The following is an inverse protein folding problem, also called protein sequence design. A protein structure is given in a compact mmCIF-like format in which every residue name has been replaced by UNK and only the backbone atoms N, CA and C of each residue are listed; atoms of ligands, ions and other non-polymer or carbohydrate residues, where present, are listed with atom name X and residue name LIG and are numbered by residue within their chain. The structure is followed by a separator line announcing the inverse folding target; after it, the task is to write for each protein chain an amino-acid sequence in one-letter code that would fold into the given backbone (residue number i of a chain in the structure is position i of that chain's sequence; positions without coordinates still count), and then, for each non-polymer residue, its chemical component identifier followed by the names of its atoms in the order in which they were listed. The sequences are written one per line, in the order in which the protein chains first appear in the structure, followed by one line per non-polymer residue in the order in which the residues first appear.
data_IF_829766953720
#
_entry.id   IF_829766953720
#
_cell.length_a   1.000
_cell.length_b   1.000
_cell.length_c   1.000
_cell.angle_alpha   90.00
_cell.angle_beta   90.00
_cell.angle_gamma   90.00
#
_symmetry.space_group_name_H-M   'P 1'
#
loop_
_entity.id
_entity.type
_entity.pdbx_description
1 polymer ?
#
# COMPACT_ATOMS: atom_id res chain seq x y z
N UNK A 1 -10.58 -16.94 2.44
CA UNK A 1 -10.27 -15.44 1.80
C UNK A 1 -9.55 -14.68 2.62
N UNK A 2 -8.71 -13.66 2.41
CA UNK A 2 -7.06 -13.11 3.32
C UNK A 2 -8.34 -12.03 3.40
N UNK A 3 -8.36 -11.40 4.85
CA UNK A 3 -9.20 -10.26 4.98
C UNK A 3 -7.75 -9.39 5.80
N UNK A 4 -7.51 -8.04 5.43
CA UNK A 4 -6.70 -7.25 5.39
C UNK A 4 -6.46 -6.55 6.76
N UNK A 5 -7.89 -6.46 7.55
CA UNK A 5 -8.36 -6.34 8.48
C UNK A 5 -8.21 -7.48 9.88
N UNK A 6 -7.99 -8.30 9.57
CA UNK A 6 -8.08 -9.87 10.33
C UNK A 6 -6.68 -9.85 10.78
N UNK A 7 -6.54 -9.73 12.61
CA UNK A 7 -5.18 -9.95 13.13
C UNK A 7 -4.82 -11.17 12.79
N UNK A 8 -5.59 -12.33 12.86
CA UNK A 8 -5.43 -13.57 12.55
C UNK A 8 -4.71 -14.02 11.22
N UNK A 9 -5.48 -13.28 10.17
CA UNK A 9 -4.35 -13.71 8.94
C UNK A 9 -2.99 -12.69 8.49
N UNK A 10 -3.33 -11.72 9.11
CA UNK A 10 -1.95 -10.84 9.19
C UNK A 10 -0.43 -11.87 10.04
N UNK A 11 -1.14 -12.32 10.70
CA UNK A 11 -0.66 -13.27 12.05
C UNK A 11 0.31 -13.92 10.96
N UNK A 12 -0.92 -14.84 10.06
CA UNK A 12 -0.36 -16.41 9.26
C UNK A 12 0.94 -15.73 8.36
N UNK A 13 0.52 -14.53 7.96
CA UNK A 13 1.68 -13.74 6.60
C UNK A 13 3.17 -13.15 7.50
N UNK A 14 2.78 -12.79 8.75
CA UNK A 14 3.91 -12.95 9.61
C UNK A 14 4.92 -13.98 9.78
N UNK A 15 3.97 -14.67 10.06
CA UNK A 15 4.92 -16.25 10.59
C UNK A 15 5.63 -16.94 9.43
N UNK A 16 5.13 -16.76 8.16
CA UNK A 16 5.67 -17.35 6.72
C UNK A 16 7.08 -16.62 6.61
N UNK A 17 7.34 -15.62 7.06
CA UNK A 17 8.15 -14.76 6.39
C UNK A 17 9.35 -15.39 7.47
N UNK A 18 10.86 -14.90 6.67
CA UNK A 18 11.02 -13.64 6.69
C UNK A 18 10.66 -13.27 5.02
N UNK A 19 10.02 -11.94 4.82
CA UNK A 19 9.92 -11.40 3.53
C UNK A 19 10.74 -10.29 3.38
N UNK A 20 11.82 -10.18 2.20
CA UNK A 20 12.34 -8.96 1.56
C UNK A 20 11.62 -8.00 0.94
N UNK A 21 10.19 -8.70 0.41
CA UNK A 21 9.49 -7.55 -0.12
C UNK A 21 8.43 -8.14 -0.39
N UNK A 22 7.03 -7.01 -0.28
CA UNK A 22 5.64 -7.34 -0.32
C UNK A 22 5.37 -7.11 -1.89
N UNK A 23 4.43 -7.30 -3.01
CA UNK A 23 4.12 -6.53 -3.89
C UNK A 23 2.59 -6.66 -3.72
N UNK A 24 1.98 -5.53 -4.34
CA UNK A 24 0.34 -5.15 -4.59
C UNK A 24 0.48 -4.44 -5.76
N UNK A 25 -0.86 -4.30 -6.15
CA UNK A 25 -1.55 -4.24 -7.73
C UNK A 25 -2.86 -3.76 -7.24
N UNK A 26 -3.06 -2.68 -7.52
CA UNK A 26 -4.44 -1.87 -7.56
C UNK A 26 -4.91 -2.05 -6.33
N UNK A 27 -4.19 -1.60 -5.01
CA UNK A 27 -4.62 -1.83 -3.80
C UNK A 27 -5.64 -0.98 -3.29
N UNK A 28 -5.41 0.27 -3.49
CA UNK A 28 -5.92 1.61 -3.23
C UNK A 28 -6.96 2.16 -3.55
N UNK A 29 -7.74 1.45 -4.56
CA UNK A 29 -9.13 1.49 -4.94
C UNK A 29 -9.90 1.69 -3.74
N UNK A 30 -10.66 2.50 -3.43
CA UNK A 30 -11.67 2.09 -3.02
C UNK A 30 -12.76 1.26 -2.16
N UNK A 31 -13.57 0.18 -3.98
CA UNK A 31 -13.59 -1.21 -3.53
C UNK A 31 -12.63 -2.40 -2.81
N UNK A 32 -11.36 -2.04 -2.64
CA UNK A 32 -10.59 -2.75 -2.81
C UNK A 32 -10.07 -2.62 -0.63
N UNK A 33 -9.90 -1.63 -0.31
CA UNK A 33 -9.73 -1.33 0.99
C UNK A 33 -10.47 -0.10 1.96
N UNK A 34 -11.33 0.34 1.13
CA UNK A 34 -12.39 1.72 1.95
C UNK A 34 -13.47 1.23 2.31
N UNK A 35 -13.82 1.86 3.10
CA UNK A 35 -15.18 1.98 4.09
C UNK A 35 -16.19 1.31 3.12
N UNK A 36 -17.17 0.33 3.68
CA UNK A 36 -18.32 0.07 3.21
C UNK A 36 -17.72 -0.70 1.75
N UNK A 37 -17.05 -1.25 1.31
CA UNK A 37 -16.60 -2.31 0.53
C UNK A 37 -16.38 -3.45 0.75
N UNK A 38 -16.37 -3.99 2.20
CA UNK A 38 -16.49 -5.43 2.54
C UNK A 38 -16.97 -5.35 4.24
N UNK A 39 -17.64 -6.08 4.41
CA UNK A 39 -18.69 -6.44 5.99
C UNK A 39 -17.21 -5.79 6.98
N UNK A 40 -16.21 -5.96 6.97
CA UNK A 40 -15.45 -5.70 7.93
C UNK A 40 -14.89 -4.09 7.80
N UNK A 41 -14.88 -3.57 7.02
CA UNK A 41 -14.80 -2.04 6.86
C UNK A 41 -15.94 -0.94 6.69
N UNK A 42 -17.10 -1.51 7.22
CA UNK A 42 -18.13 -0.60 7.33
C UNK A 42 -17.53 0.77 8.17
N UNK A 43 -17.05 0.65 9.26
CA UNK A 43 -16.41 2.07 10.13
C UNK A 43 -15.15 2.16 9.79
N UNK A 44 -14.48 1.84 9.13
CA UNK A 44 -13.05 2.13 8.77
C UNK A 44 -12.23 3.36 7.96
N UNK A 45 -11.38 3.63 8.04
CA UNK A 45 -10.95 5.05 7.30
C UNK A 45 -11.38 4.83 5.77
N UNK A 46 -10.51 5.97 5.12
CA UNK A 46 -10.54 5.65 3.67
C UNK A 46 -9.51 4.49 2.84
N UNK A 47 -9.71 4.14 1.96
CA UNK A 47 -9.04 3.22 1.29
C UNK A 47 -7.55 3.13 1.54
N UNK A 48 -6.94 4.52 1.43
CA UNK A 48 -5.43 5.09 1.46
C UNK A 48 -4.60 4.82 2.98
N UNK A 49 -5.65 5.24 3.99
CA UNK A 49 -5.33 4.70 5.43
C UNK A 49 -5.36 3.93 5.70
N UNK A 50 -6.52 2.72 5.28
CA UNK A 50 -6.44 1.40 5.73
C UNK A 50 -5.10 0.46 5.20
N UNK A 51 -4.77 0.81 4.23
CA UNK A 51 -3.51 0.32 3.34
C UNK A 51 -2.00 0.43 3.71
N UNK A 52 -2.13 2.29 4.42
CA UNK A 52 -0.88 2.02 5.27
C UNK A 52 -0.60 1.45 6.62
N UNK A 53 -1.60 1.22 7.02
CA UNK A 53 -2.05 0.16 8.63
C UNK A 53 -1.91 -0.90 8.24
N UNK A 54 -2.32 -2.01 6.87
CA UNK A 54 -1.42 -2.71 6.60
C UNK A 54 -0.39 -3.30 6.25
N UNK A 55 0.06 -2.25 5.63
CA UNK A 55 1.63 -2.39 5.50
C UNK A 55 2.35 -2.00 6.55
N UNK A 56 1.94 -1.13 7.63
CA UNK A 56 2.75 -1.01 8.98
C UNK A 56 2.62 -1.94 9.95
N UNK A 57 1.78 -2.88 9.66
CA UNK A 57 1.24 -4.23 10.63
C UNK A 57 2.39 -5.36 10.03
N UNK A 58 2.28 -5.09 8.41
CA UNK A 58 3.36 -6.57 7.66
C UNK A 58 4.99 -6.01 7.82
N UNK A 59 5.01 -4.54 8.34
CA UNK A 59 6.39 -3.82 7.99
C UNK A 59 7.91 -4.73 9.04
N UNK A 60 8.63 -5.32 8.38
CA UNK A 60 10.28 -5.47 9.17
C UNK A 60 11.32 -4.91 8.58
N UNK A 61 11.89 -4.80 9.36
CA UNK A 61 13.26 -3.69 9.06
C UNK A 61 13.94 -4.31 7.92
N UNK A 62 14.38 -3.86 6.73
CA UNK A 62 14.77 -3.83 5.45
C UNK A 62 14.05 -4.28 4.55
N UNK A 63 12.64 -4.40 4.87
CA UNK A 63 11.38 -4.79 3.98
C UNK A 63 10.83 -4.08 3.49
N UNK A 64 10.78 -4.22 1.74
CA UNK A 64 10.52 -3.51 0.36
C UNK A 64 8.64 -3.23 0.49
N UNK A 65 8.12 -2.31 0.79
CA UNK A 65 6.70 -2.51 -0.33
C UNK A 65 6.82 -2.11 -1.87
N UNK A 66 6.65 -2.71 -2.90
CA UNK A 66 6.39 -2.25 -4.35
C UNK A 66 4.71 -2.04 -4.58
N UNK A 67 4.19 -1.33 -5.14
CA UNK A 67 2.70 -0.67 -5.28
C UNK A 67 2.89 -0.32 -6.47
N UNK A 68 1.93 -1.31 -7.44
CA UNK A 68 1.49 -0.83 -8.86
C UNK A 68 0.02 -0.14 -8.51
N UNK A 69 -0.06 1.03 -8.37
CA UNK A 69 -1.22 1.60 -8.07
C UNK A 69 -1.91 2.62 -9.78
N UNK A 70 -3.17 2.10 -9.87
CA UNK A 70 -4.08 3.25 -11.04
C UNK A 70 -4.51 4.22 -10.01
N UNK A 71 -4.48 5.70 -10.42
CA UNK A 71 -5.39 6.82 -10.17
C UNK A 71 -6.70 6.89 -10.93
N UNK A 72 -8.04 6.69 -9.72
CA UNK A 72 -9.20 7.28 -10.43
C UNK A 72 -10.33 7.85 -10.19
N UNK A 73 -9.78 8.67 -8.68
CA UNK A 73 -10.62 9.30 -7.77
C UNK A 73 -9.62 10.45 -7.15
N UNK A 74 -8.23 10.27 -7.23
CA UNK A 74 -7.20 11.01 -6.52
C UNK A 74 -6.45 10.34 -5.17
N UNK A 75 -6.81 8.91 -4.93
CA UNK A 75 -6.83 8.08 -4.01
C UNK A 75 -5.10 8.03 -4.19
N UNK A 76 -4.18 8.10 -5.39
CA UNK A 76 -2.99 8.00 -5.23
C UNK A 76 -1.91 9.47 -4.45
N UNK A 77 -2.95 10.19 -4.79
CA UNK A 77 -2.04 11.85 -4.49
C UNK A 77 -2.60 11.80 -2.96
N UNK A 78 -3.31 11.34 -2.52
CA UNK A 78 -3.58 11.06 -0.90
C UNK A 78 -2.74 10.50 0.02
N UNK A 79 -2.56 9.09 -0.57
CA UNK A 79 -1.86 8.29 0.13
C UNK A 79 -0.41 8.23 -0.13
N UNK A 80 -0.02 9.43 -1.04
CA UNK A 80 1.14 9.35 -1.06
C UNK A 80 1.38 10.60 -0.09
N UNK A 81 0.74 11.35 0.14
CA UNK A 81 0.27 13.12 1.06
C UNK A 81 0.56 12.28 2.52
N UNK A 82 -0.03 11.65 2.45
CA UNK A 82 -0.35 10.86 3.81
C UNK A 82 0.91 9.93 4.07
N UNK A 83 1.53 8.93 3.43
CA UNK A 83 3.00 8.17 3.29
C UNK A 83 4.47 9.38 3.23
N UNK A 84 3.83 10.37 3.43
CA UNK A 84 4.68 11.54 3.40
C UNK A 84 4.97 12.40 4.52
N UNK A 85 3.87 12.34 5.10
CA UNK A 85 3.71 12.77 6.59
C UNK A 85 5.06 12.36 7.90
N UNK A 86 5.63 13.16 8.06
CA UNK A 86 7.24 13.00 8.99
C UNK A 86 6.87 11.77 10.53
N UNK A 87 5.89 12.10 10.79
CA UNK A 87 5.34 11.10 11.94
C UNK A 87 5.03 9.75 11.34
N UNK A 88 4.72 9.23 10.27
CA UNK A 88 4.13 8.41 9.52
C UNK A 88 4.84 6.95 9.65
N UNK A 89 6.09 7.56 9.57
CA UNK A 89 7.84 6.69 9.61
C UNK A 89 7.59 5.99 8.43
N UNK A 90 7.25 6.42 7.19
CA UNK A 90 7.58 5.83 5.75
C UNK A 90 8.68 6.87 5.21
N UNK A 91 9.62 6.21 4.13
CA UNK A 91 10.02 6.34 2.98
C UNK A 91 9.13 5.94 2.00
N UNK A 92 9.07 7.34 1.01
CA UNK A 92 8.62 6.71 0.04
C UNK A 92 9.20 6.74 -1.25
N UNK A 93 9.22 6.40 -2.31
CA UNK A 93 9.66 6.75 -3.95
C UNK A 93 9.14 6.37 -4.94
N UNK A 94 9.03 7.20 -6.34
CA UNK A 94 8.21 6.46 -7.58
C UNK A 94 8.92 5.89 -7.73
N UNK A 95 9.53 4.67 -8.72
CA UNK A 95 9.60 4.27 -9.54
C UNK A 95 9.65 4.94 -11.31
N UNK A 96 11.15 4.95 -11.26
CA UNK A 96 11.63 5.77 -12.66
C UNK A 96 10.60 5.13 -14.03
N UNK A 97 10.70 6.15 -14.80
CA UNK A 97 9.39 5.67 -16.23
C UNK A 97 10.01 4.42 -16.86
N UNK A 98 10.81 4.41 -17.26
CA UNK A 98 11.65 3.41 -17.74
C UNK A 98 11.91 2.25 -17.14
N UNK A 99 11.81 2.14 -15.73
CA UNK A 99 11.41 0.89 -14.73
C UNK A 99 9.79 0.03 -14.94
N UNK A 100 8.77 0.79 -15.49
CA UNK A 100 7.33 0.66 -16.01
C UNK A 100 7.10 0.30 -17.38
N UNK A 101 6.49 -0.50 -17.21
CA UNK A 101 6.00 -1.03 -18.29
C UNK A 101 5.68 -0.47 -19.70
N UNK A 102 6.34 -0.25 -20.82
CA UNK A 102 5.97 0.68 -22.22
C UNK A 102 4.92 1.35 -22.33
N UNK A 103 3.78 0.66 -22.33
CA UNK A 103 2.79 1.07 -22.67
C UNK A 103 1.94 1.64 -21.24
N UNK A 104 2.63 2.00 -19.99
CA UNK A 104 2.24 2.90 -18.33
C UNK A 104 2.87 3.98 -18.23
N UNK A 105 4.13 4.08 -19.45
CA UNK A 105 5.10 4.95 -18.65
C UNK A 105 4.77 6.80 -18.68
N UNK A 106 3.59 6.96 -19.53
CA UNK A 106 2.63 7.77 -20.69
C UNK A 106 1.27 7.88 -19.80
N UNK A 107 1.08 7.18 -18.68
CA UNK A 107 -0.15 7.09 -18.43
C UNK A 107 0.01 7.39 -16.88
N UNK A 108 -0.37 9.24 -17.00
CA UNK A 108 -0.24 10.08 -16.10
C UNK A 108 -0.90 9.19 -14.23
N UNK A 109 -1.63 8.64 -14.63
CA UNK A 109 -2.69 7.67 -13.68
C UNK A 109 -2.22 6.59 -13.33
N UNK A 110 -1.28 6.55 -13.69
CA UNK A 110 0.15 4.76 -13.11
C UNK A 110 1.05 5.18 -12.43
N UNK A 111 1.56 4.88 -11.33
CA UNK A 111 2.08 4.80 -10.38
C UNK A 111 2.99 3.51 -9.86
N UNK A 112 4.38 3.42 -9.94
CA UNK A 112 4.95 2.22 -9.38
C UNK A 112 5.79 3.22 -8.03
N UNK A 113 5.20 2.67 -6.93
CA UNK A 113 5.58 3.05 -5.56
C UNK A 113 6.78 1.74 -4.80
N UNK A 114 7.70 2.80 -4.16
CA UNK A 114 8.53 1.80 -3.29
C UNK A 114 8.51 2.72 -1.99
N UNK A 115 8.00 1.84 -1.21
CA UNK A 115 7.56 2.20 0.52
C UNK A 115 8.95 1.52 1.52
N UNK A 116 9.30 2.24 1.96
CA UNK A 116 10.34 1.50 3.52
C UNK A 116 10.09 1.70 4.54
N UNK A 117 10.06 1.25 5.90
CA UNK A 117 9.70 1.87 7.38
C UNK A 117 11.33 2.51 7.35
N UNK A 118 11.10 3.83 7.53
CA UNK A 118 12.02 4.37 8.26
C UNK A 118 12.44 3.84 9.80
N UNK A 119 13.67 3.20 9.55
CA UNK A 119 14.40 3.37 11.48
C UNK A 119 14.15 3.74 12.24
N UNK A 120 12.99 3.56 13.29
CA UNK A 120 13.11 4.55 14.65
C UNK A 120 14.32 4.84 15.56
#
# INVERSE_FOLDING_TARGET
VFDWNSPEDLRKIQEQGPWDAIVGSDLVYPGNAGRGCVNSNEVKPPADETLLSLLAALASPGMTFILALKDRTGELGRFEAIAAEPDRGWSLSRAAPESIMPEFRNASQVAVLHLTRKAA
#
